data_IF_868288969702
#
_entry.id   IF_868288969702
#
_cell.length_a   1.000
_cell.length_b   1.000
_cell.length_c   1.000
_cell.angle_alpha   90.00
_cell.angle_beta   90.00
_cell.angle_gamma   90.00
#
_symmetry.space_group_name_H-M   'P 1'
#
loop_
_entity.id
_entity.type
_entity.pdbx_description
1 polymer ?
#
# COMPACT_ATOMS: atom_id res chain seq x y z
N UNK A 1 34.29 21.12 -6.23
CA UNK A 1 33.42 20.83 -5.32
C UNK A 1 31.83 20.04 -5.83
N UNK A 2 32.53 18.85 -7.19
CA UNK A 2 31.08 18.88 -7.13
C UNK A 2 31.01 17.57 -6.70
N UNK A 3 31.83 16.74 -5.93
CA UNK A 3 31.73 15.37 -5.64
C UNK A 3 30.41 15.27 -4.41
N UNK A 4 31.02 16.43 -3.37
CA UNK A 4 30.03 16.26 -1.91
C UNK A 4 28.46 16.27 -2.05
N UNK A 5 27.89 17.43 -3.43
CA UNK A 5 26.51 17.84 -4.12
C UNK A 5 26.17 16.63 -4.68
N UNK A 6 26.45 15.60 -5.29
CA UNK A 6 26.02 14.20 -5.76
C UNK A 6 25.96 13.35 -4.94
N UNK A 7 26.95 12.93 -4.11
CA UNK A 7 27.05 12.55 -2.68
C UNK A 7 25.60 12.66 -1.62
N UNK A 8 25.70 13.83 -1.44
CA UNK A 8 24.45 14.32 -0.73
C UNK A 8 22.87 14.02 -1.47
N UNK A 9 22.86 14.36 -2.65
CA UNK A 9 21.75 13.94 -2.99
C UNK A 9 21.06 12.58 -3.44
N UNK A 10 22.56 11.66 -3.14
CA UNK A 10 21.46 10.20 -3.33
C UNK A 10 21.63 9.62 -1.76
N UNK A 11 21.94 10.34 -0.93
CA UNK A 11 21.88 10.13 0.15
C UNK A 11 20.58 10.62 0.81
N UNK A 12 20.09 11.34 0.34
CA UNK A 12 18.67 12.24 0.55
C UNK A 12 17.66 11.26 -0.18
N UNK A 13 17.99 10.89 -1.58
CA UNK A 13 16.79 10.13 -2.03
C UNK A 13 17.06 8.71 -1.64
N UNK A 14 17.46 8.09 -1.05
CA UNK A 14 17.54 6.46 -0.56
C UNK A 14 16.50 6.74 0.84
N UNK A 15 17.22 7.88 1.87
CA UNK A 15 16.47 8.45 2.99
C UNK A 15 14.68 8.24 2.42
N UNK A 16 14.59 9.20 1.50
CA UNK A 16 13.44 9.54 0.91
C UNK A 16 12.63 8.29 0.95
N UNK A 17 13.36 7.20 0.08
CA UNK A 17 12.78 5.80 -0.39
C UNK A 17 12.40 4.81 1.00
N UNK A 18 13.68 4.88 1.56
CA UNK A 18 13.31 4.43 3.11
C UNK A 18 11.89 5.00 4.14
N UNK A 19 11.90 6.29 4.39
CA UNK A 19 11.24 6.87 4.90
C UNK A 19 10.05 6.63 4.62
N UNK A 20 9.26 6.56 3.11
CA UNK A 20 8.10 6.24 2.18
C UNK A 20 8.09 4.71 2.28
N UNK A 21 8.70 3.39 2.86
CA UNK A 21 8.94 2.38 3.01
C UNK A 21 8.25 2.02 4.20
N UNK A 22 8.70 3.16 5.28
CA UNK A 22 8.71 3.08 6.45
C UNK A 22 6.92 3.31 6.83
N UNK A 23 6.68 4.18 6.20
CA UNK A 23 5.07 5.25 6.32
C UNK A 23 4.47 3.85 5.74
N UNK A 24 4.77 3.59 4.65
CA UNK A 24 4.15 2.39 3.81
C UNK A 24 3.25 0.96 5.05
N UNK A 25 4.24 0.28 5.44
CA UNK A 25 4.59 -0.38 6.17
C UNK A 25 3.45 -0.61 7.76
N UNK A 26 3.87 1.18 8.26
CA UNK A 26 3.19 1.50 9.75
C UNK A 26 1.98 1.71 9.15
N UNK A 27 1.83 2.33 8.07
CA UNK A 27 0.00 2.12 7.60
C UNK A 27 -1.31 1.57 8.14
N UNK A 28 -2.01 2.21 9.00
CA UNK A 28 -2.70 1.58 9.26
C UNK A 28 -3.73 0.37 8.29
N UNK A 29 -4.30 -0.52 8.79
CA UNK A 29 -5.00 -1.62 7.77
C UNK A 29 -6.20 -0.47 7.29
N UNK A 30 -6.30 -0.17 6.18
CA UNK A 30 -7.93 0.61 5.27
C UNK A 30 -8.58 0.49 5.59
N UNK A 31 -8.36 -0.98 5.84
CA UNK A 31 -10.21 -1.66 6.50
C UNK A 31 -10.73 -1.25 7.48
N UNK A 32 -9.92 -1.11 8.60
CA UNK A 32 -10.18 -0.64 9.99
C UNK A 32 -10.74 0.71 10.18
N UNK A 33 -11.79 1.17 9.79
CA UNK A 33 -12.06 2.82 10.06
C UNK A 33 -13.48 2.27 9.80
N UNK A 34 -14.07 0.86 9.12
CA UNK A 34 -15.26 0.86 9.20
C UNK A 34 -16.09 0.08 10.04
N UNK A 35 -15.53 0.44 11.10
CA UNK A 35 -15.72 -0.38 12.74
C UNK A 35 -15.63 1.07 13.79
N UNK A 36 -15.88 2.12 13.62
CA UNK A 36 -15.96 3.56 14.28
C UNK A 36 -17.54 3.66 14.52
N UNK A 37 -17.84 3.29 15.39
CA UNK A 37 -19.19 2.68 16.18
C UNK A 37 -19.70 4.52 16.62
N UNK A 38 -20.88 5.06 15.47
CA UNK A 38 -21.30 6.31 16.37
C UNK A 38 -21.84 6.15 17.69
N UNK A 39 -20.99 7.89 18.56
CA UNK A 39 -20.86 8.02 19.60
C UNK A 39 -22.39 7.42 20.03
N UNK A 40 -21.91 6.38 21.51
CA UNK A 40 -23.38 5.89 22.65
C UNK A 40 -23.83 7.35 22.66
N UNK A 41 -24.90 8.16 21.80
CA UNK A 41 -26.23 9.13 22.47
C UNK A 41 -27.20 8.50 22.62
N UNK A 42 -26.65 7.83 24.08
CA UNK A 42 -28.22 7.68 25.29
C UNK A 42 -29.69 8.32 24.23
N UNK A 43 -30.63 8.04 23.53
CA UNK A 43 -31.44 8.60 23.17
C UNK A 43 -32.39 7.62 23.18
N UNK A 44 -33.29 7.36 24.06
CA UNK A 44 -34.45 6.54 24.48
C UNK A 44 -35.47 6.36 23.52
N UNK A 45 -35.33 6.23 21.87
CA UNK A 45 -36.35 6.49 21.15
C UNK A 45 -36.61 5.19 20.65
N UNK A 46 -38.55 4.49 21.21
CA UNK A 46 -38.59 3.12 20.52
C UNK A 46 -39.02 3.46 18.75
N UNK A 47 -38.05 2.85 18.37
CA UNK A 47 -38.47 2.65 16.40
C UNK A 47 -38.85 1.27 16.57
N UNK A 48 -39.87 1.23 15.89
CA UNK A 48 -40.82 0.48 15.46
C UNK A 48 -40.05 -0.66 14.48
N UNK A 49 -40.00 -1.99 14.70
CA UNK A 49 -39.17 -3.13 14.00
C UNK A 49 -39.61 -3.03 12.04
N UNK A 50 -39.04 -2.82 10.99
CA UNK A 50 -39.19 -3.23 10.28
C UNK A 50 -37.63 -3.94 9.95
N UNK A 51 -38.22 -5.48 9.48
CA UNK A 51 -37.08 -6.34 9.51
C UNK A 51 -36.57 -5.22 8.16
N UNK A 52 -35.14 -5.79 8.58
CA UNK A 52 -33.33 -5.70 7.91
C UNK A 52 -33.29 -7.34 8.84
N UNK A 53 -33.92 -8.22 8.34
CA UNK A 53 -33.07 -9.74 8.08
C UNK A 53 -31.53 -8.66 7.95
N UNK A 54 -30.64 -9.30 8.86
CA UNK A 54 -29.47 -9.69 8.83
C UNK A 54 -28.86 -10.49 8.31
N UNK A 55 -28.62 -10.76 6.70
CA UNK A 55 -27.98 -12.33 6.28
C UNK A 55 -26.99 -11.47 6.46
N UNK A 56 -25.96 -12.49 6.97
CA UNK A 56 -24.53 -12.49 7.02
C UNK A 56 -24.42 -12.78 5.48
N UNK A 57 -24.23 -11.21 4.77
CA UNK A 57 -23.72 -11.30 3.29
C UNK A 57 -21.86 -11.90 3.72
N UNK A 58 -21.81 -13.18 2.95
CA UNK A 58 -20.17 -13.32 2.71
C UNK A 58 -19.99 -11.44 2.08
N UNK A 59 -19.15 -10.82 3.24
CA UNK A 59 -18.97 -9.16 2.86
C UNK A 59 -18.36 -9.52 1.53
N UNK A 60 -18.70 -9.16 -0.02
CA UNK A 60 -18.09 -9.07 -0.84
C UNK A 60 -17.07 -7.61 -1.47
N UNK A 61 -16.16 -8.17 -0.93
CA UNK A 61 -14.90 -7.52 -1.07
C UNK A 61 -15.05 -7.01 -2.43
N UNK A 62 -15.46 -5.58 -2.60
CA UNK A 62 -15.33 -4.43 -3.90
C UNK A 62 -14.59 -4.84 -4.49
N UNK A 63 -13.82 -5.23 -5.73
CA UNK A 63 -12.53 -4.92 -6.33
C UNK A 63 -12.54 -3.33 -7.15
N UNK A 64 -13.68 -2.42 -7.02
CA UNK A 64 -13.48 -1.15 -6.58
C UNK A 64 -13.68 -0.28 -5.25
N UNK A 65 -12.67 -0.42 -4.49
CA UNK A 65 -12.92 -0.50 -3.22
C UNK A 65 -11.41 1.05 -3.35
N UNK A 66 -12.02 1.98 -2.77
CA UNK A 66 -10.83 2.89 -2.25
C UNK A 66 -9.48 2.35 -1.60
N UNK A 67 -10.18 1.47 -0.73
CA UNK A 67 -8.86 0.42 -0.14
C UNK A 67 -7.82 -0.42 -2.03
N UNK A 68 -8.35 -1.19 -2.30
CA UNK A 68 -7.53 -1.53 -3.66
C UNK A 68 -7.03 -0.92 -4.84
N UNK A 69 -7.46 0.51 -4.71
CA UNK A 69 -7.03 1.60 -5.54
C UNK A 69 -5.42 2.75 -4.82
N UNK A 70 -5.37 2.28 -3.51
CA UNK A 70 -4.52 3.01 -2.91
C UNK A 70 -3.27 1.99 -2.69
N UNK A 71 -3.93 0.47 -2.63
CA UNK A 71 -2.89 -0.80 -2.69
C UNK A 71 -1.90 -0.33 -4.33
N UNK A 72 -2.73 0.22 -5.42
CA UNK A 72 -2.26 0.09 -6.50
C UNK A 72 -1.29 1.22 -6.95
N UNK A 73 -1.77 2.50 -6.25
CA UNK A 73 -0.92 3.52 -6.32
C UNK A 73 0.13 3.55 -5.78
N UNK A 74 -0.01 3.29 -4.31
CA UNK A 74 1.24 2.89 -3.48
C UNK A 74 2.05 1.42 -4.11
N UNK A 75 1.86 0.75 -4.68
CA UNK A 75 2.47 -0.36 -5.06
C UNK A 75 3.43 0.41 -6.75
N UNK A 76 2.64 1.30 -7.41
CA UNK A 76 3.15 1.92 -8.50
C UNK A 76 4.30 3.26 -8.30
N UNK A 77 3.91 3.83 -6.91
CA UNK A 77 4.79 4.80 -6.83
C UNK A 77 6.04 4.15 -6.56
N UNK A 78 6.14 2.84 -5.96
CA UNK A 78 7.19 2.45 -4.93
C UNK A 78 8.04 2.03 -5.64
N UNK A 79 7.58 1.34 -7.27
CA UNK A 79 8.33 0.92 -8.05
C UNK A 79 9.01 1.96 -8.59
N UNK A 80 8.29 2.93 -8.89
CA UNK A 80 8.73 4.24 -9.64
C UNK A 80 10.17 4.41 -8.83
N UNK A 81 9.69 5.10 -7.51
CA UNK A 81 10.68 5.69 -6.93
C UNK A 81 12.02 4.75 -6.56
N UNK A 82 11.48 3.53 -6.20
CA UNK A 82 12.88 2.28 -5.95
C UNK A 82 13.17 2.65 -6.89
N UNK A 83 13.18 2.08 -8.72
CA UNK A 83 13.70 2.16 -9.75
C UNK A 83 14.30 3.92 -9.77
N UNK A 84 14.15 4.73 -9.64
CA UNK A 84 14.58 6.23 -9.58
C UNK A 84 15.83 5.96 -8.98
N UNK A 85 15.54 5.33 -7.75
CA UNK A 85 16.60 5.46 -6.65
C UNK A 85 17.67 4.43 -7.09
N UNK A 86 17.26 3.25 -7.29
CA UNK A 86 18.25 2.43 -7.92
C UNK A 86 19.14 2.83 -8.76
N UNK A 87 18.58 3.31 -10.18
CA UNK A 87 19.17 3.57 -11.30
C UNK A 87 19.63 4.97 -11.10
N UNK A 88 19.46 6.09 -10.50
CA UNK A 88 20.08 7.27 -10.48
C UNK A 88 20.86 7.84 -9.06
N UNK A 89 20.11 6.99 -8.36
CA UNK A 89 21.01 7.52 -6.81
C UNK A 89 22.35 5.95 -6.52
N UNK A 90 22.25 4.45 -7.07
CA UNK A 90 23.21 3.92 -7.04
C UNK A 90 23.82 3.49 -8.14
N UNK A 91 23.67 4.67 -9.50
CA UNK A 91 23.95 4.14 -10.96
C UNK A 91 24.04 2.81 -11.23
N UNK A 92 22.87 2.13 -10.92
CA UNK A 92 23.05 0.47 -11.05
C UNK A 92 22.38 0.58 -12.79
N UNK A 93 22.86 -0.60 -13.12
CA UNK A 93 22.49 -1.00 -14.47
C UNK A 93 20.64 -0.87 -14.77
N UNK A 94 20.45 -0.44 -15.47
CA UNK A 94 18.66 -0.52 -15.81
C UNK A 94 17.80 -1.62 -16.00
N UNK A 95 18.56 -2.73 -16.41
CA UNK A 95 18.05 -4.13 -15.49
C UNK A 95 18.14 -4.87 -14.35
N UNK A 96 19.13 -4.36 -13.89
CA UNK A 96 19.36 -4.45 -11.86
C UNK A 96 17.95 -3.89 -11.03
N UNK A 97 18.38 -2.40 -11.65
CA UNK A 97 17.44 -1.17 -11.14
C UNK A 97 15.76 -1.73 -11.15
N UNK A 98 15.63 -2.14 -12.10
CA UNK A 98 14.50 -2.58 -12.72
C UNK A 98 13.79 -4.04 -11.61
N UNK A 99 14.55 -4.88 -11.80
CA UNK A 99 14.43 -6.04 -10.67
C UNK A 99 14.56 -5.66 -8.81
N UNK A 100 14.95 -4.90 -8.52
CA UNK A 100 15.21 -4.38 -7.30
C UNK A 100 14.40 -4.02 -6.87
N UNK A 101 13.57 -2.85 -7.86
CA UNK A 101 12.44 -2.07 -7.72
C UNK A 101 10.65 -2.68 -7.18
N UNK A 102 11.07 -3.83 -8.53
CA UNK A 102 9.98 -4.69 -9.12
C UNK A 102 9.83 -5.51 -7.67
N UNK A 103 10.85 -7.10 -7.13
CA UNK A 103 11.41 -7.25 -5.91
C UNK A 103 10.81 -6.90 -4.59
N UNK A 104 11.37 -5.14 -4.25
CA UNK A 104 11.32 -4.77 -3.08
C UNK A 104 9.85 -4.68 -2.62
N UNK A 105 9.18 -4.16 -3.85
CA UNK A 105 7.57 -3.29 -4.21
C UNK A 105 6.97 -4.93 -3.54
N UNK A 106 6.91 -5.80 -4.00
CA UNK A 106 6.41 -7.17 -4.61
C UNK A 106 6.77 -7.54 -2.66
N UNK A 107 8.01 -7.97 -2.08
CA UNK A 107 7.93 -8.22 -0.51
C UNK A 107 7.71 -7.52 -0.06
N UNK A 108 7.32 -6.15 -0.17
CA UNK A 108 7.19 -4.87 1.00
C UNK A 108 5.27 -5.03 1.03
N UNK A 109 4.69 -5.37 -0.35
CA UNK A 109 3.67 -5.66 -0.42
C UNK A 109 2.84 -7.16 0.50
N UNK A 110 4.06 -7.94 0.18
CA UNK A 110 3.47 -9.20 0.72
C UNK A 110 3.77 -9.27 2.44
N UNK A 111 5.10 -8.30 3.06
CA UNK A 111 5.25 -7.82 3.97
C UNK A 111 4.02 -7.46 4.71
N UNK A 112 3.05 -6.24 4.07
CA UNK A 112 1.98 -5.75 4.65
C UNK A 112 1.18 -6.62 4.99
N UNK A 113 0.80 -7.37 3.92
CA UNK A 113 -0.42 -8.23 4.12
C UNK A 113 -0.33 -9.35 5.68
N UNK A 114 0.57 -9.81 5.31
CA UNK A 114 0.79 -10.44 6.44
C UNK A 114 1.02 -10.05 7.85
N UNK A 115 1.60 -8.89 7.86
CA UNK A 115 1.78 -7.63 9.19
C UNK A 115 0.42 -7.43 9.56
N UNK A 116 -0.75 -7.01 8.46
CA UNK A 116 -2.05 -6.78 8.56
C UNK A 116 -2.76 -8.01 9.51
N UNK A 117 -2.45 -9.30 8.77
CA UNK A 117 -3.15 -10.63 9.17
C UNK A 117 -2.90 -10.34 10.71
N UNK A 118 -2.21 -10.26 11.30
CA UNK A 118 -1.94 -10.52 12.80
C UNK A 118 -2.29 -9.44 13.53
N UNK A 119 -3.28 -8.00 13.03
CA UNK A 119 -4.42 -7.90 13.57
C UNK A 119 -5.70 -8.09 13.36
N UNK A 120 -6.10 -8.58 14.62
CA UNK A 120 -7.72 -8.66 14.62
C UNK A 120 -9.00 -8.52 14.33
N UNK A 121 -8.72 -7.49 13.24
CA UNK A 121 -9.61 -6.47 12.58
C UNK A 121 -9.17 -6.67 10.72
N UNK A 122 -8.08 -7.26 10.64
CA UNK A 122 -8.17 -7.40 9.09
C UNK A 122 -7.79 -8.92 8.32
N UNK A 123 -8.87 -9.01 7.64
CA UNK A 123 -8.67 -10.32 6.51
C UNK A 123 -8.08 -10.03 5.40
N UNK A 124 -6.98 -10.99 5.29
CA UNK A 124 -5.85 -11.24 4.43
C UNK A 124 -6.83 -11.15 3.40
N UNK A 125 -6.99 -10.28 1.93
CA UNK A 125 -7.57 -10.31 0.89
C UNK A 125 -6.57 -10.47 0.05
N UNK A 126 -7.24 -11.51 -0.66
CA UNK A 126 -6.47 -11.97 -2.36
C UNK A 126 -6.42 -10.87 -3.07
N UNK A 127 -7.55 -10.20 -3.26
CA UNK A 127 -8.12 -9.05 -3.98
C UNK A 127 -6.55 -8.03 -3.34
N UNK A 128 -6.18 -7.24 -2.31
CA UNK A 128 -5.03 -6.42 -2.47
C UNK A 128 -3.79 -7.50 -3.06
N UNK A 129 -3.65 -8.45 -2.93
CA UNK A 129 -2.62 -9.06 -3.32
C UNK A 129 -2.35 -8.76 -4.97
N UNK A 130 -3.47 -8.80 -5.67
CA UNK A 130 -3.72 -8.58 -6.88
C UNK A 130 -3.77 -7.16 -7.60
N UNK A 131 -4.21 -6.27 -6.20
CA UNK A 131 -3.62 -4.83 -6.76
C UNK A 131 -2.80 -4.27 -6.49
N UNK A 132 -1.77 -5.07 -5.98
CA UNK A 132 -0.73 -4.74 -5.82
C UNK A 132 0.68 -5.18 -6.64
N UNK A 133 -0.43 -6.24 -7.35
CA UNK A 133 0.61 -7.09 -8.48
C UNK A 133 0.04 -5.75 -9.72
N UNK A 134 -0.95 -5.35 -10.16
CA UNK A 134 -1.25 -4.56 -11.09
C UNK A 134 -0.89 -3.20 -11.04
N UNK A 135 -0.27 -2.81 -9.44
CA UNK A 135 0.34 -1.58 -8.92
C UNK A 135 1.83 -1.76 -9.87
N UNK A 136 2.61 -2.78 -9.51
CA UNK A 136 3.34 -3.34 -9.80
C UNK A 136 4.16 -2.89 -11.25
N UNK A 137 2.94 -3.84 -11.63
CA UNK A 137 2.90 -3.80 -13.42
C UNK A 137 2.74 -2.46 -14.34
N UNK A 138 1.92 -2.11 -13.64
CA UNK A 138 1.95 -0.21 -13.64
C UNK A 138 3.25 0.40 -13.96
N UNK A 139 3.42 0.27 -12.51
CA UNK A 139 4.86 0.91 -11.96
C UNK A 139 5.88 0.49 -13.52
N UNK A 140 6.33 -0.47 -13.68
CA UNK A 140 7.33 -1.23 -14.27
C UNK A 140 6.92 -0.15 -16.12
N UNK A 141 5.47 -0.51 -15.94
CA UNK A 141 5.16 0.51 -17.65
C UNK A 141 5.47 1.65 -17.80
N UNK A 142 5.33 2.17 -16.45
CA UNK A 142 5.06 4.03 -16.42
C UNK A 142 6.59 4.22 -16.55
N UNK A 143 7.49 3.61 -15.57
CA UNK A 143 8.72 4.43 -15.01
C UNK A 143 9.99 4.25 -15.30
N UNK A 144 9.41 2.43 -16.09
CA UNK A 144 10.82 1.73 -16.15
C UNK A 144 11.46 1.82 -17.94
N UNK A 145 10.57 2.25 -18.64
CA UNK A 145 10.46 1.81 -20.11
C UNK A 145 11.59 3.08 -20.65
#
# INVERSE_FOLDING_TARGET
MSCANSCSAKIGLILVFLALVSDFLCSKPVGAEMSDSPPRIAFPVAYSLEGQTYSDSITSDPWLGKDKFLHLYASTCLVGLGFYTFHYGLEEEKGESRLFAVLGTAVIGLLKEEHDRRSPESLFSFKDLIADFIGIAVGVALFTF
#
